data_IF_037452492546
#
_entry.id   IF_037452492546
#
_cell.length_a   1.000
_cell.length_b   1.000
_cell.length_c   1.000
_cell.angle_alpha   90.00
_cell.angle_beta   90.00
_cell.angle_gamma   90.00
#
_symmetry.space_group_name_H-M   'P 1'
#
loop_
_entity.id
_entity.type
_entity.pdbx_description
1 polymer ?
#
# COMPACT_ATOMS: atom_id res chain seq x y z
N UNK A 1 14.12 -1.84 12.59
CA UNK A 1 13.41 -1.70 11.55
C UNK A 1 14.22 -0.51 10.31
N UNK A 2 13.31 -0.48 9.51
CA UNK A 2 14.38 0.92 8.97
C UNK A 2 13.88 2.30 9.14
N UNK A 3 12.30 2.27 10.09
CA UNK A 3 12.74 3.09 11.30
C UNK A 3 14.39 4.16 11.88
N UNK A 4 14.33 2.81 12.08
CA UNK A 4 15.54 2.92 13.44
C UNK A 4 16.99 2.95 12.87
N UNK A 5 17.00 2.80 11.49
CA UNK A 5 18.20 2.78 10.37
C UNK A 5 18.07 4.41 10.11
N UNK A 6 17.47 4.88 9.23
CA UNK A 6 16.90 5.51 8.72
C UNK A 6 16.39 7.05 9.79
N UNK A 7 15.76 7.06 10.65
CA UNK A 7 15.36 7.97 11.14
C UNK A 7 14.01 8.75 10.80
N UNK A 8 13.76 8.17 9.89
CA UNK A 8 11.96 8.33 9.29
C UNK A 8 10.92 7.36 9.74
N UNK A 9 9.93 7.79 10.10
CA UNK A 9 8.84 7.23 10.35
C UNK A 9 8.30 6.48 8.45
N UNK A 10 8.42 5.19 9.02
CA UNK A 10 8.24 3.71 8.14
C UNK A 10 6.76 3.56 7.80
N UNK A 11 5.82 3.63 7.03
CA UNK A 11 4.81 4.00 6.41
C UNK A 11 4.49 2.29 5.67
N UNK A 12 3.45 1.43 6.23
CA UNK A 12 3.39 0.48 5.23
C UNK A 12 1.55 0.61 4.69
N UNK A 13 1.98 0.75 3.37
CA UNK A 13 0.34 0.73 2.78
C UNK A 13 -0.19 -0.53 2.15
N UNK A 14 -1.15 -1.24 2.76
CA UNK A 14 -1.68 -2.08 1.73
C UNK A 14 -2.36 -1.93 1.31
N UNK A 15 -3.04 -3.11 0.04
CA UNK A 15 -4.46 -3.00 -0.42
C UNK A 15 -5.47 -4.17 -0.49
N UNK A 16 -4.36 -5.13 0.01
CA UNK A 16 -5.15 -6.78 0.29
C UNK A 16 -5.89 -6.71 0.45
N UNK A 17 -6.86 -8.00 0.46
CA UNK A 17 -8.05 -8.28 1.21
C UNK A 17 -7.26 -9.77 1.95
N UNK A 18 -8.26 -10.36 2.81
CA UNK A 18 -7.91 -11.39 3.75
C UNK A 18 -8.51 -12.57 2.47
N UNK A 19 -9.64 -12.39 1.58
CA UNK A 19 -9.95 -13.39 0.20
C UNK A 19 -8.93 -13.51 -0.64
N UNK A 20 -7.87 -12.60 -0.69
CA UNK A 20 -6.09 -12.68 -0.98
C UNK A 20 -5.77 -13.87 -0.94
N UNK A 21 -5.63 -14.58 0.14
CA UNK A 21 -5.22 -15.55 0.52
C UNK A 21 -4.15 -15.90 0.18
N UNK A 22 -2.93 -15.18 0.47
CA UNK A 22 -1.43 -15.09 0.10
C UNK A 22 -1.08 -16.24 1.17
N UNK A 23 0.13 -16.57 0.33
CA UNK A 23 0.81 -18.50 0.44
C UNK A 23 -0.38 -19.47 0.11
N UNK A 24 -1.66 -18.99 -0.30
CA UNK A 24 -2.62 -20.05 -0.87
C UNK A 24 -2.35 -20.71 -2.04
N UNK A 25 -2.52 -21.93 -2.48
CA UNK A 25 -2.62 -22.50 -4.04
C UNK A 25 -3.50 -21.75 -5.19
N UNK A 26 -4.54 -20.94 -4.51
CA UNK A 26 -5.52 -19.77 -5.09
C UNK A 26 -5.32 -18.54 -5.05
N UNK A 27 -3.59 -17.94 -4.43
CA UNK A 27 -3.66 -16.75 -4.07
C UNK A 27 -4.73 -16.20 -5.76
N UNK A 28 -4.94 -15.07 -5.35
CA UNK A 28 -5.74 -14.05 -6.02
C UNK A 28 -5.86 -12.35 -5.95
N UNK A 29 -5.89 -11.61 -6.33
CA UNK A 29 -5.86 -10.33 -6.09
C UNK A 29 -7.08 -9.80 -6.82
N UNK A 30 -8.10 -9.10 -6.22
CA UNK A 30 -9.27 -7.96 -6.75
C UNK A 30 -8.58 -6.77 -7.60
N UNK A 31 -8.81 -6.99 -8.83
CA UNK A 31 -8.83 -6.19 -9.96
C UNK A 31 -9.48 -4.12 -9.33
N UNK A 32 -10.45 -4.73 -8.61
CA UNK A 32 -10.86 -3.32 -7.81
C UNK A 32 -9.84 -2.88 -7.03
N UNK A 33 -8.68 -4.12 -5.90
CA UNK A 33 -8.56 -3.31 -5.29
C UNK A 33 -6.55 -2.83 -6.07
N UNK A 34 -6.39 -3.68 -7.11
CA UNK A 34 -5.44 -3.21 -8.30
C UNK A 34 -5.57 -1.89 -8.83
N UNK A 35 -6.80 -1.48 -9.20
CA UNK A 35 -7.14 0.06 -8.98
C UNK A 35 -7.05 1.08 -8.43
N UNK A 36 -7.89 0.85 -7.56
CA UNK A 36 -7.37 2.01 -6.12
C UNK A 36 -5.79 1.98 -5.52
N UNK A 37 -5.44 1.12 -5.78
CA UNK A 37 -4.18 0.75 -5.72
C UNK A 37 -3.79 1.66 -6.27
N UNK A 38 -3.54 1.77 -7.54
CA UNK A 38 -3.20 2.39 -8.88
C UNK A 38 -3.01 4.01 -8.47
N UNK A 39 -4.52 4.44 -8.35
CA UNK A 39 -4.86 5.83 -7.80
C UNK A 39 -4.65 6.48 -6.49
N UNK A 40 -4.40 5.46 -5.57
CA UNK A 40 -3.91 5.64 -4.08
C UNK A 40 -2.20 6.11 -3.57
N UNK A 41 -1.47 5.63 -4.47
CA UNK A 41 0.29 6.42 -4.48
C UNK A 41 0.26 7.24 -5.17
N UNK A 42 -0.44 7.96 -6.36
CA UNK A 42 -0.33 9.53 -6.96
C UNK A 42 -1.14 10.43 -5.96
N UNK A 43 -2.03 10.00 -5.48
CA UNK A 43 -2.95 10.74 -4.64
C UNK A 43 -2.19 10.98 -3.27
N UNK A 44 -1.58 10.36 -2.48
CA UNK A 44 -0.83 9.86 -1.28
C UNK A 44 0.52 11.35 -1.89
N UNK A 45 1.22 11.21 -2.90
CA UNK A 45 2.35 11.97 -2.86
C UNK A 45 1.80 13.52 -3.18
N UNK A 46 0.52 13.42 -3.85
CA UNK A 46 0.36 15.05 -3.97
C UNK A 46 -0.54 15.29 -3.06
N UNK A 47 -1.24 14.91 -1.78
CA UNK A 47 -1.29 15.55 -0.89
C UNK A 47 -0.52 15.65 0.38
N UNK A 48 0.24 14.54 0.06
CA UNK A 48 1.59 14.93 1.27
C UNK A 48 2.42 15.97 0.87
N UNK A 49 2.73 16.54 -0.35
CA UNK A 49 3.41 17.58 -0.62
C UNK A 49 2.44 18.79 -0.26
N UNK A 50 0.74 18.86 -0.82
CA UNK A 50 0.23 19.56 -0.60
C UNK A 50 -0.06 19.99 1.37
N UNK A 51 0.40 18.67 2.08
CA UNK A 51 0.41 18.99 3.45
C UNK A 51 1.66 19.53 4.53
N UNK A 52 2.32 19.91 3.36
CA UNK A 52 3.93 20.71 3.78
C UNK A 52 3.77 22.25 3.95
#
# INVERSE_FOLDING_TARGET
GFESILGIKSLLIGFGLAEDAIHSPNESYGLEQFRRGLETIPYFYKYFAESK
#
